data_IF_914299595104
#
_entry.id   IF_914299595104
#
_cell.length_a   1.000
_cell.length_b   1.000
_cell.length_c   1.000
_cell.angle_alpha   90.00
_cell.angle_beta   90.00
_cell.angle_gamma   90.00
#
_symmetry.space_group_name_H-M   'P 1'
#
loop_
_entity.id
_entity.type
_entity.pdbx_description
1 polymer ?
#
# COMPACT_ATOMS: atom_id res chain seq x y z
N UNK A 1 -61.48 -49.41 -13.13
CA UNK A 1 -59.78 -49.73 -13.21
C UNK A 1 -59.40 -47.89 -13.26
N UNK A 2 -59.15 -47.60 -11.82
CA UNK A 2 -58.67 -46.39 -11.61
C UNK A 2 -57.38 -46.02 -11.83
N UNK A 3 -56.90 -45.38 -12.62
CA UNK A 3 -55.38 -44.81 -13.22
C UNK A 3 -55.13 -44.09 -11.97
N UNK A 4 -53.78 -44.44 -11.15
CA UNK A 4 -53.08 -43.66 -10.20
C UNK A 4 -52.56 -42.22 -10.82
N UNK A 5 -52.79 -41.34 -10.37
CA UNK A 5 -52.35 -40.04 -10.88
C UNK A 5 -51.25 -40.09 -9.49
N UNK A 6 -49.65 -39.92 -10.18
CA UNK A 6 -48.46 -39.61 -9.38
C UNK A 6 -48.23 -38.53 -9.56
N UNK A 7 -48.23 -37.05 -7.99
CA UNK A 7 -47.85 -35.77 -8.32
C UNK A 7 -46.33 -36.08 -7.74
N UNK A 8 -45.18 -35.47 -8.00
CA UNK A 8 -44.03 -34.98 -7.28
C UNK A 8 -44.52 -33.54 -6.98
N UNK A 9 -44.59 -33.66 -5.91
CA UNK A 9 -43.79 -32.31 -4.70
C UNK A 9 -42.84 -31.84 -5.15
N UNK A 10 -42.45 -30.72 -6.01
CA UNK A 10 -41.27 -30.00 -6.15
C UNK A 10 -40.84 -28.87 -4.64
N UNK A 11 -40.46 -29.63 -4.46
CA UNK A 11 -39.34 -28.59 -2.81
C UNK A 11 -38.75 -27.33 -3.21
N UNK A 12 -39.48 -26.39 -3.11
CA UNK A 12 -37.97 -25.45 -3.64
C UNK A 12 -36.97 -25.00 -2.65
N UNK A 13 -35.82 -26.14 -2.39
CA UNK A 13 -34.94 -25.63 -1.75
C UNK A 13 -34.24 -24.07 -2.03
N UNK A 14 -34.26 -23.09 -1.91
CA UNK A 14 -33.65 -21.20 -2.13
C UNK A 14 -32.27 -21.70 -1.40
N UNK A 15 -30.90 -22.05 -2.61
CA UNK A 15 -29.72 -21.78 -2.43
C UNK A 15 -29.46 -20.22 -2.07
N UNK A 16 -28.90 -19.81 -0.99
CA UNK A 16 -28.69 -18.58 -0.75
C UNK A 16 -26.36 -18.86 -1.36
N UNK A 17 -26.66 -18.69 -2.84
CA UNK A 17 -25.78 -18.53 -3.30
C UNK A 17 -25.36 -17.07 -3.22
N UNK A 18 -24.55 -16.73 -2.10
CA UNK A 18 -23.57 -15.91 -1.67
C UNK A 18 -22.02 -15.50 -2.47
N UNK A 19 -22.21 -15.41 -4.16
CA UNK A 19 -21.02 -15.46 -4.92
C UNK A 19 -19.90 -14.85 -4.22
N UNK A 20 -18.73 -15.59 -3.83
CA UNK A 20 -17.69 -15.09 -3.16
C UNK A 20 -16.87 -14.65 -4.12
N UNK A 21 -16.36 -13.32 -4.62
CA UNK A 21 -15.55 -12.45 -5.32
C UNK A 21 -14.09 -12.75 -5.50
N UNK A 22 -13.54 -13.83 -5.26
CA UNK A 22 -12.33 -14.52 -5.37
C UNK A 22 -11.63 -15.81 -6.19
N UNK A 23 -11.02 -15.49 -6.82
CA UNK A 23 -10.17 -16.48 -7.29
C UNK A 23 -9.34 -16.82 -6.18
N UNK A 24 -9.52 -18.93 -5.65
CA UNK A 24 -8.96 -19.45 -5.14
C UNK A 24 -8.31 -19.09 -3.95
N UNK A 25 -8.53 -18.97 -2.95
CA UNK A 25 -7.76 -19.27 -1.14
C UNK A 25 -6.93 -20.00 -1.23
N UNK A 26 -5.82 -19.61 -1.46
CA UNK A 26 -4.36 -20.29 -1.00
C UNK A 26 -3.91 -19.81 0.17
N UNK A 27 -4.30 -17.74 0.56
CA UNK A 27 -3.44 -17.47 1.91
C UNK A 27 -4.70 -16.12 1.85
N UNK A 28 -5.68 -16.73 2.33
CA UNK A 28 -7.19 -16.22 3.16
C UNK A 28 -7.78 -16.57 4.65
N UNK A 29 -6.48 -17.70 5.09
CA UNK A 29 -6.59 -18.29 6.36
C UNK A 29 -6.30 -17.62 7.12
N UNK A 30 -6.92 -16.78 8.08
CA UNK A 30 -7.06 -16.32 8.73
C UNK A 30 -6.47 -17.14 10.50
N UNK A 31 -5.89 -17.57 11.16
CA UNK A 31 -5.86 -18.56 12.21
C UNK A 31 -7.52 -18.04 12.68
N UNK A 32 -8.02 -18.94 13.41
CA UNK A 32 -9.63 -19.52 13.78
C UNK A 32 -9.40 -18.66 14.92
N UNK A 33 -10.51 -18.01 15.71
CA UNK A 33 -10.45 -16.97 16.89
C UNK A 33 -10.32 -18.15 17.93
N UNK A 34 -10.64 -19.59 17.71
CA UNK A 34 -10.42 -20.57 19.05
C UNK A 34 -8.90 -20.55 19.51
N UNK A 35 -8.01 -20.61 18.18
CA UNK A 35 -6.58 -20.61 18.00
C UNK A 35 -6.19 -19.50 18.95
N UNK A 36 -6.48 -17.94 18.11
CA UNK A 36 -6.11 -16.83 19.03
C UNK A 36 -6.24 -16.90 20.60
N UNK A 37 -7.43 -17.31 20.78
CA UNK A 37 -7.53 -16.86 22.24
C UNK A 37 -6.77 -17.84 22.93
N UNK A 38 -6.52 -19.34 22.27
CA UNK A 38 -5.41 -20.19 23.25
C UNK A 38 -3.90 -19.66 23.39
N UNK A 39 -4.05 -18.86 22.09
CA UNK A 39 -2.37 -17.71 22.43
C UNK A 39 -2.63 -16.09 22.53
N UNK A 40 -2.87 -15.51 23.23
CA UNK A 40 -2.99 -14.08 23.31
C UNK A 40 -1.77 -12.93 23.53
N UNK A 41 -0.57 -13.72 24.32
CA UNK A 41 0.18 -13.40 24.17
C UNK A 41 0.94 -12.47 23.19
N UNK A 42 1.72 -11.34 22.94
CA UNK A 42 1.90 -11.01 21.62
C UNK A 42 3.87 -11.29 22.03
N UNK A 43 4.57 -11.72 20.83
CA UNK A 43 5.74 -11.67 20.65
C UNK A 43 6.02 -10.62 19.46
N UNK A 44 7.04 -9.73 19.90
CA UNK A 44 7.53 -8.41 19.16
C UNK A 44 8.46 -9.26 17.25
N UNK A 45 7.69 -9.14 16.56
CA UNK A 45 8.15 -9.22 15.21
C UNK A 45 8.95 -8.20 14.59
N UNK A 46 9.68 -8.16 13.82
CA UNK A 46 10.07 -7.54 12.93
C UNK A 46 9.47 -7.35 11.60
N UNK A 47 9.08 -6.71 10.93
CA UNK A 47 8.51 -7.01 9.62
C UNK A 47 9.40 -7.33 8.59
N UNK A 48 9.40 -8.21 7.58
CA UNK A 48 10.37 -8.62 6.82
C UNK A 48 10.29 -8.23 6.13
N UNK A 49 11.87 -7.73 5.36
CA UNK A 49 11.98 -6.84 4.03
C UNK A 49 12.75 -7.71 2.79
N UNK A 50 11.89 -7.92 1.67
CA UNK A 50 12.39 -8.21 0.76
C UNK A 50 13.37 -7.43 0.18
N UNK A 51 14.97 -7.62 -0.39
CA UNK A 51 16.01 -6.84 -1.19
C UNK A 51 15.66 -6.88 -2.39
N UNK A 52 15.01 -5.61 -3.11
CA UNK A 52 14.55 -5.32 -4.32
C UNK A 52 15.72 -5.10 -5.50
N UNK A 53 15.33 -5.88 -6.47
CA UNK A 53 16.44 -5.70 -7.68
C UNK A 53 17.07 -4.31 -7.90
N UNK A 54 18.19 -4.42 -8.19
CA UNK A 54 19.07 -2.62 -8.78
C UNK A 54 18.09 -2.58 -9.21
N UNK A 55 17.61 -2.61 -10.35
CA UNK A 55 16.90 -1.93 -11.39
C UNK A 55 15.13 -1.23 -10.77
N UNK A 56 14.31 -2.70 -10.23
CA UNK A 56 13.62 -1.21 -9.21
C UNK A 56 13.50 -0.39 -8.48
N UNK A 57 15.04 -0.81 -7.82
CA UNK A 57 15.08 0.02 -7.14
C UNK A 57 15.49 1.56 -7.52
N UNK A 58 16.67 1.56 -8.50
CA UNK A 58 16.70 2.34 -9.04
C UNK A 58 15.65 3.47 -9.51
N UNK A 59 14.37 2.75 -10.35
CA UNK A 59 13.19 2.93 -10.24
C UNK A 59 12.03 3.98 -9.29
N UNK A 60 12.46 3.13 -8.14
CA UNK A 60 12.04 3.83 -7.00
C UNK A 60 13.02 5.38 -6.24
N UNK A 61 13.65 4.90 -6.48
CA UNK A 61 14.89 5.99 -5.61
C UNK A 61 14.39 7.50 -7.11
N UNK A 62 14.56 7.27 -7.74
CA UNK A 62 14.46 8.18 -9.10
C UNK A 62 12.85 8.43 -8.79
N UNK A 63 11.98 8.14 -8.54
CA UNK A 63 10.16 8.47 -8.23
C UNK A 63 10.77 9.29 -6.67
N UNK A 64 11.26 8.67 -5.55
CA UNK A 64 10.87 9.16 -4.28
C UNK A 64 11.82 11.00 -4.79
N UNK A 65 13.16 10.54 -5.26
CA UNK A 65 13.55 12.39 -5.74
C UNK A 65 12.58 13.27 -6.47
N UNK A 66 11.95 12.67 -7.19
CA UNK A 66 10.38 13.33 -8.01
C UNK A 66 10.12 13.74 -7.25
N UNK A 67 8.90 12.76 -5.98
CA UNK A 67 8.04 13.09 -5.35
C UNK A 67 8.74 14.27 -4.17
N UNK A 68 9.47 14.55 -3.53
CA UNK A 68 10.54 14.88 -2.83
C UNK A 68 10.42 16.51 -3.63
N UNK A 69 10.34 16.59 -4.98
CA UNK A 69 10.19 18.39 -5.49
C UNK A 69 9.12 18.40 -5.68
N UNK A 70 8.31 17.69 -5.68
CA UNK A 70 6.63 17.92 -6.36
C UNK A 70 5.93 17.76 -4.96
N UNK A 71 6.30 18.13 -3.65
CA UNK A 71 5.99 18.21 -1.75
C UNK A 71 5.07 19.27 -2.35
N UNK A 72 5.79 20.48 -1.95
CA UNK A 72 5.31 22.16 -1.85
C UNK A 72 4.55 22.41 -2.92
N UNK A 73 5.10 22.39 -4.31
CA UNK A 73 4.43 23.14 -5.46
C UNK A 73 4.20 21.71 -6.43
N UNK A 74 3.04 21.27 -6.79
CA UNK A 74 2.58 20.01 -7.39
C UNK A 74 2.37 20.65 -8.34
N UNK A 75 2.84 19.20 -9.43
CA UNK A 75 2.57 19.41 -11.18
C UNK A 75 2.19 17.94 -10.90
N UNK A 76 0.55 17.88 -11.53
CA UNK A 76 0.40 16.54 -12.03
C UNK A 76 1.22 15.85 -12.68
N UNK A 77 1.46 16.78 -14.06
CA UNK A 77 2.60 15.55 -15.37
C UNK A 77 3.71 14.99 -14.25
N UNK A 78 4.37 15.62 -13.22
CA UNK A 78 5.31 15.30 -12.14
C UNK A 78 4.22 13.79 -11.73
N UNK A 79 3.40 13.57 -10.95
CA UNK A 79 2.83 12.74 -10.57
C UNK A 79 2.26 11.90 -11.45
N UNK A 80 2.26 11.68 -12.31
CA UNK A 80 1.86 10.74 -13.42
C UNK A 80 3.31 10.37 -14.22
N UNK A 81 4.41 10.72 -13.86
CA UNK A 81 5.51 10.11 -13.72
C UNK A 81 6.21 9.26 -12.65
N UNK A 82 5.60 9.54 -11.50
CA UNK A 82 5.94 9.29 -10.57
C UNK A 82 5.52 8.04 -10.05
N UNK A 83 3.73 7.69 -10.85
CA UNK A 83 2.84 6.59 -10.87
C UNK A 83 3.58 5.42 -11.39
N UNK A 84 3.60 6.39 -13.01
CA UNK A 84 4.80 5.26 -13.94
C UNK A 84 5.52 4.52 -13.06
N UNK A 85 6.82 5.02 -12.74
CA UNK A 85 7.63 4.79 -11.94
C UNK A 85 7.62 3.95 -10.81
N UNK A 86 6.74 4.18 -9.80
CA UNK A 86 6.33 3.31 -8.36
C UNK A 86 5.28 1.96 -9.42
N UNK A 87 4.82 2.02 -10.40
CA UNK A 87 3.94 1.11 -10.78
C UNK A 87 4.77 -0.29 -11.68
N UNK A 88 5.75 0.61 -12.01
CA UNK A 88 6.89 -0.70 -13.17
C UNK A 88 8.30 -0.57 -11.78
N UNK A 89 8.15 -0.29 -10.63
CA UNK A 89 8.93 -0.65 -9.96
C UNK A 89 8.46 -1.58 -8.73
N UNK A 90 6.71 -1.78 -8.53
CA UNK A 90 6.28 -2.78 -7.43
C UNK A 90 5.93 -3.72 -8.72
N UNK A 91 5.42 -3.87 -10.21
CA UNK A 91 5.37 -5.22 -10.99
C UNK A 91 6.73 -5.91 -10.85
N UNK A 92 7.95 -5.35 -10.69
CA UNK A 92 9.51 -5.85 -10.74
C UNK A 92 9.86 -6.33 -9.46
N UNK A 93 8.68 -6.30 -8.25
CA UNK A 93 8.86 -6.56 -6.30
C UNK A 93 9.41 -5.63 -5.84
N UNK A 94 9.33 -4.22 -6.33
CA UNK A 94 9.53 -3.27 -5.24
C UNK A 94 8.89 -3.12 -4.00
N UNK A 95 9.08 -3.70 -2.86
CA UNK A 95 7.64 -3.72 -1.75
C UNK A 95 7.19 -2.29 -1.41
N UNK A 96 8.58 -1.28 -1.43
CA UNK A 96 8.28 0.34 -0.89
C UNK A 96 7.25 1.03 -2.02
N UNK A 97 7.32 0.46 -3.17
CA UNK A 97 6.67 1.29 -4.52
C UNK A 97 5.52 0.75 -5.23
N UNK A 98 5.43 -0.32 -4.65
CA UNK A 98 4.19 -0.79 -4.22
C UNK A 98 3.19 0.03 -2.92
N UNK A 99 4.02 -0.50 -2.01
CA UNK A 99 3.34 0.98 -0.59
C UNK A 99 3.15 2.00 -0.83
N UNK A 100 3.94 2.66 -1.30
CA UNK A 100 3.82 4.33 -1.82
C UNK A 100 2.86 4.20 -2.84
N UNK A 101 2.97 3.71 -4.17
CA UNK A 101 1.96 3.70 -4.93
C UNK A 101 0.01 3.47 -4.42
N UNK A 102 0.00 2.46 -3.48
CA UNK A 102 -1.68 2.25 -2.69
C UNK A 102 -1.53 3.79 -1.34
N UNK A 103 -0.33 4.01 -0.41
CA UNK A 103 -0.69 5.15 0.20
C UNK A 103 -1.02 6.51 -0.99
N UNK A 104 0.09 6.86 -1.45
CA UNK A 104 -0.82 7.72 -2.76
C UNK A 104 -1.98 7.76 -3.47
N UNK A 105 -2.57 6.41 -3.88
CA UNK A 105 -4.21 6.32 -4.36
C UNK A 105 -4.67 6.65 -3.21
N UNK A 106 -4.84 6.18 -2.11
CA UNK A 106 -5.54 6.53 -0.85
C UNK A 106 -5.44 8.05 -0.53
N UNK A 107 -4.53 9.05 -1.17
CA UNK A 107 -4.42 10.11 -0.61
C UNK A 107 -4.88 10.45 -1.72
N UNK A 108 -5.38 10.22 -3.13
CA UNK A 108 -5.73 10.81 -4.01
C UNK A 108 -4.57 11.29 -5.21
N UNK A 109 -3.37 10.96 -4.97
CA UNK A 109 -2.09 11.85 -6.03
C UNK A 109 -2.16 10.66 -6.94
N UNK A 110 -2.70 9.05 -6.86
CA UNK A 110 -2.17 8.24 -7.92
C UNK A 110 -3.82 7.56 -8.32
N UNK A 111 -3.66 6.78 -9.43
CA UNK A 111 -5.03 5.94 -9.30
C UNK A 111 -5.17 4.96 -9.91
N UNK A 112 -5.58 4.32 -8.46
CA UNK A 112 -5.58 2.77 -8.47
C UNK A 112 -7.15 2.39 -8.42
N UNK A 113 -7.70 1.21 -8.85
CA UNK A 113 -8.67 0.44 -8.56
C UNK A 113 -8.84 -0.60 -7.36
N UNK A 114 -9.93 -0.88 -7.06
CA UNK A 114 -10.06 -1.48 -6.22
C UNK A 114 -9.48 -2.62 -5.86
N UNK A 115 -9.80 -3.57 -6.71
CA UNK A 115 -9.20 -4.96 -7.16
C UNK A 115 -7.63 -4.83 -7.35
N UNK A 116 -7.10 -3.75 -7.82
CA UNK A 116 -5.45 -3.60 -7.91
C UNK A 116 -5.39 -3.22 -6.36
N UNK A 117 -5.71 -2.66 -5.95
CA UNK A 117 -5.51 -2.62 -4.13
C UNK A 117 -5.15 -4.06 -3.61
N UNK A 118 -6.12 -5.06 -4.01
CA UNK A 118 -6.01 -6.08 -3.58
C UNK A 118 -5.20 -6.49 -4.07
N UNK A 119 -4.84 -7.03 -4.95
CA UNK A 119 -4.38 -7.72 -5.49
C UNK A 119 -3.01 -6.99 -5.33
N UNK A 120 -2.36 -6.02 -5.06
CA UNK A 120 -0.92 -5.12 -4.69
C UNK A 120 -1.06 -5.73 -3.18
N UNK A 121 -2.00 -5.73 -2.12
CA UNK A 121 -1.58 -5.95 -1.10
C UNK A 121 -1.42 -7.70 -0.88
N UNK A 122 -2.08 -8.21 -1.72
CA UNK A 122 -1.65 -9.72 -1.83
C UNK A 122 -0.08 -9.92 -2.44
N UNK A 123 0.40 -9.32 -3.48
CA UNK A 123 1.68 -9.53 -3.48
C UNK A 123 2.44 -9.25 -2.58
N UNK A 124 2.12 -7.78 -1.68
CA UNK A 124 3.13 -7.98 -0.35
C UNK A 124 2.40 -9.00 0.21
N UNK A 125 1.76 -9.84 0.64
CA UNK A 125 1.88 -11.15 1.65
C UNK A 125 2.84 -12.47 0.73
N UNK A 126 2.54 -12.15 -0.35
CA UNK A 126 3.10 -13.20 -0.67
C UNK A 126 4.90 -13.52 -1.23
N UNK A 127 4.97 -12.04 -1.14
CA UNK A 127 6.67 -11.46 -0.22
C UNK A 127 6.78 -11.56 1.10
N UNK A 128 6.10 -12.06 1.93
CA UNK A 128 6.48 -11.90 3.04
C UNK A 128 6.00 -10.50 4.10
N UNK A 129 5.74 -9.17 3.39
CA UNK A 129 5.23 -8.25 3.69
C UNK A 129 4.37 -8.25 4.42
N UNK A 130 4.16 -7.95 5.62
CA UNK A 130 3.15 -8.34 6.92
C UNK A 130 1.93 -6.47 6.73
N UNK A 131 2.59 -6.12 5.73
CA UNK A 131 1.96 -4.45 5.74
C UNK A 131 0.47 -4.70 4.72
N UNK A 132 1.11 -5.86 3.75
CA UNK A 132 -0.16 -6.48 2.71
C UNK A 132 -1.13 -6.73 3.69
N UNK A 133 -0.97 -7.56 4.55
CA UNK A 133 -2.19 -8.01 5.70
C UNK A 133 -3.06 -6.36 6.21
N UNK A 134 -1.86 -5.18 6.34
CA UNK A 134 -2.49 -4.49 7.44
C UNK A 134 -3.13 -3.62 6.04
N UNK A 135 -2.84 -3.21 4.56
CA UNK A 135 -3.81 -2.86 3.72
C UNK A 135 -5.49 -3.27 3.66
N UNK A 136 -5.47 -4.82 3.59
CA UNK A 136 -6.58 -5.32 3.83
C UNK A 136 -7.55 -5.03 5.01
N UNK A 137 -6.83 -4.97 6.13
CA UNK A 137 -7.56 -4.66 6.94
C UNK A 137 -8.18 -3.06 7.01
N UNK A 138 -7.22 -2.20 6.89
CA UNK A 138 -8.16 -0.75 6.38
C UNK A 138 -8.98 -0.76 5.18
N UNK A 139 -9.16 -1.84 4.02
CA UNK A 139 -9.89 -2.07 3.06
C UNK A 139 -11.40 -2.40 3.78
N UNK A 140 -11.18 -3.23 4.25
CA UNK A 140 -12.42 -4.38 5.09
C UNK A 140 -13.01 -3.00 6.18
N UNK A 141 -12.30 -2.17 6.76
CA UNK A 141 -12.64 -1.79 7.58
C UNK A 141 -13.56 -0.23 7.46
N UNK A 142 -13.09 0.42 6.38
CA UNK A 142 -13.96 0.79 5.24
C UNK A 142 -14.76 0.77 4.99
N UNK A 143 -15.05 -0.32 4.30
CA UNK A 143 -15.67 -0.54 3.18
C UNK A 143 -15.04 -0.52 1.73
N UNK A 144 -13.54 -0.57 1.44
CA UNK A 144 -13.31 -0.09 0.01
C UNK A 144 -12.96 -0.88 -0.84
N UNK A 145 -12.27 -0.55 -2.07
CA UNK A 145 -11.62 -1.66 -2.81
C UNK A 145 -11.90 -2.83 -3.43
N UNK A 146 -13.53 -2.88 -3.18
CA UNK A 146 -14.51 -4.23 -3.36
C UNK A 146 -14.88 -4.59 -2.28
N UNK A 147 -14.47 -4.55 -0.93
CA UNK A 147 -14.42 -4.88 0.06
C UNK A 147 -15.73 -4.50 1.16
N UNK A 148 -16.79 -5.53 1.36
CA UNK A 148 -17.84 -4.46 2.47
C UNK A 148 -17.38 -4.12 3.52
N UNK A 149 -17.75 -3.71 4.04
CA UNK A 149 -17.34 -2.91 5.52
C UNK A 149 -17.46 -3.65 6.63
N UNK A 150 -16.39 -4.43 6.97
CA UNK A 150 -16.60 -5.77 8.22
C UNK A 150 -15.27 -5.26 9.57
N UNK A 151 -15.74 -4.70 10.43
CA UNK A 151 -14.94 -4.38 11.59
C UNK A 151 -13.98 -5.68 11.78
N UNK A 152 -15.14 -6.91 12.44
CA UNK A 152 -14.53 -7.86 13.28
C UNK A 152 -13.18 -8.34 12.27
N UNK A 153 -13.23 -8.81 10.78
CA UNK A 153 -12.60 -9.16 10.22
C UNK A 153 -11.24 -8.30 9.60
N UNK A 154 -11.94 -7.04 9.71
CA UNK A 154 -10.21 -6.39 9.95
C UNK A 154 -9.41 -5.62 10.83
N UNK A 155 -10.26 -6.29 12.17
CA UNK A 155 -9.57 -6.47 13.10
C UNK A 155 -8.39 -8.09 13.43
N UNK A 156 -8.98 -9.03 12.68
CA UNK A 156 -7.88 -10.31 12.17
C UNK A 156 -7.33 -9.57 11.64
N UNK A 157 -7.21 -9.60 10.50
CA UNK A 157 -6.24 -8.91 9.61
C UNK A 157 -5.08 -7.90 10.42
N UNK A 158 -5.46 -7.00 11.14
CA UNK A 158 -5.08 -6.32 12.09
C UNK A 158 -4.02 -6.59 12.89
N UNK A 159 -4.44 -7.73 13.37
CA UNK A 159 -3.75 -8.69 14.61
C UNK A 159 -2.69 -9.51 13.29
N UNK A 160 -3.20 -10.07 12.58
CA UNK A 160 -2.28 -11.11 11.96
C UNK A 160 -0.88 -10.23 11.80
N UNK A 161 -1.24 -8.82 10.68
CA UNK A 161 -0.16 -7.76 10.19
C UNK A 161 0.66 -7.41 11.35
N UNK A 162 0.32 -7.21 12.44
CA UNK A 162 1.27 -6.78 13.82
C UNK A 162 2.30 -7.93 14.55
N UNK A 163 1.52 -9.57 14.27
CA UNK A 163 2.50 -10.43 14.77
C UNK A 163 3.33 -10.98 13.59
N UNK A 164 3.14 -10.56 12.21
CA UNK A 164 3.65 -10.73 11.14
C UNK A 164 5.04 -9.52 11.00
N UNK A 165 4.97 -8.58 11.98
CA UNK A 165 5.76 -7.28 12.64
C UNK A 165 5.82 -5.79 11.97
N UNK A 166 4.62 -5.44 10.94
CA UNK A 166 3.91 -4.25 10.59
C UNK A 166 3.49 -3.48 11.76
N UNK A 167 4.35 -2.40 11.68
CA UNK A 167 4.79 -1.03 12.67
C UNK A 167 3.44 -0.49 12.75
N UNK A 168 3.12 -0.29 11.66
CA UNK A 168 1.43 0.26 11.78
C UNK A 168 0.41 -0.01 12.36
N UNK A 169 0.31 -1.61 12.19
CA UNK A 169 -1.01 -2.16 12.82
C UNK A 169 0.07 -2.60 14.35
N UNK A 170 0.81 -2.91 14.87
CA UNK A 170 1.48 -3.24 15.89
C UNK A 170 1.32 -1.78 16.49
N UNK A 171 1.37 -0.31 16.12
CA UNK A 171 0.49 1.16 16.72
C UNK A 171 -1.19 0.99 16.92
N UNK A 172 -1.97 0.00 15.70
CA UNK A 172 -3.22 0.28 15.84
C UNK A 172 -3.71 -0.63 16.95
N UNK A 173 -3.47 -1.86 16.51
CA UNK A 173 -3.39 -3.08 17.99
C UNK A 173 -3.56 -2.30 19.68
N UNK A 174 -2.18 -1.56 19.73
CA UNK A 174 -1.81 -1.05 20.77
C UNK A 174 -2.70 -0.28 21.35
N UNK A 175 -3.11 0.85 20.51
CA UNK A 175 -4.45 1.86 20.77
C UNK A 175 -5.24 1.17 21.18
N UNK A 176 -6.26 -0.12 20.75
CA UNK A 176 -6.67 -0.72 20.92
C UNK A 176 -6.79 -1.25 22.45
N UNK A 177 -5.76 -1.70 22.61
CA UNK A 177 -5.27 -2.23 24.14
C UNK A 177 -4.80 -1.36 25.34
N UNK A 178 -4.30 -0.65 25.05
CA UNK A 178 -4.06 0.76 25.78
C UNK A 178 -4.97 1.13 27.15
N UNK A 179 -6.57 0.67 27.07
CA UNK A 179 -7.04 1.21 27.81
C UNK A 179 -7.06 0.27 28.94
N UNK A 180 -6.74 0.86 30.24
CA UNK A 180 -6.33 0.37 31.39
C UNK A 180 -6.83 -1.43 31.79
N UNK A 181 -8.35 -1.57 31.36
CA UNK A 181 -9.01 -1.94 31.53
C UNK A 181 -8.96 -3.18 30.79
N UNK A 182 -8.26 -3.60 29.73
CA UNK A 182 -8.03 -4.36 28.53
C UNK A 182 -7.09 -4.84 28.50
N UNK A 183 -5.85 -4.48 28.02
CA UNK A 183 -4.52 -5.24 28.06
C UNK A 183 -3.37 -4.45 27.93
N UNK A 184 -3.25 -3.08 28.89
CA UNK A 184 -2.27 -1.89 28.74
C UNK A 184 -0.58 -2.84 28.48
N UNK A 185 -0.54 -3.95 29.17
CA UNK A 185 0.61 -4.68 29.37
C UNK A 185 0.75 -4.78 28.01
N UNK A 186 0.31 -5.70 27.26
CA UNK A 186 0.90 -6.32 25.94
C UNK A 186 0.45 -4.91 24.86
N UNK A 187 -0.28 -3.88 25.18
CA UNK A 187 0.08 -2.63 24.52
C UNK A 187 1.57 -1.77 24.59
N UNK A 188 2.03 -1.60 25.64
CA UNK A 188 3.35 -1.24 25.75
C UNK A 188 4.16 -2.23 25.29
N UNK A 189 4.04 -3.47 24.81
CA UNK A 189 4.62 -4.87 23.96
C UNK A 189 4.88 -4.11 22.66
N UNK A 190 3.60 -3.69 22.53
CA UNK A 190 3.23 -3.43 20.80
C UNK A 190 3.58 -2.30 20.46
N UNK A 191 3.56 -0.97 21.42
CA UNK A 191 4.18 0.26 21.45
C UNK A 191 5.76 0.03 21.27
N UNK A 192 6.49 -0.96 22.06
CA UNK A 192 8.07 -0.55 22.05
C UNK A 192 8.61 -1.40 21.09
N UNK A 193 7.72 -2.18 20.73
CA UNK A 193 8.06 -3.39 18.91
C UNK A 193 7.79 -2.04 17.93
N UNK A 194 7.13 -1.45 17.72
CA UNK A 194 6.76 -0.36 16.56
C UNK A 194 8.02 1.20 16.86
N UNK A 195 7.86 0.99 18.18
CA UNK A 195 9.02 1.87 18.20
C UNK A 195 10.52 1.73 17.73
N UNK A 196 10.79 1.07 17.87
CA UNK A 196 11.92 0.34 17.50
C UNK A 196 11.94 -0.08 16.19
N UNK A 197 11.31 -0.24 15.65
CA UNK A 197 10.93 -0.35 13.89
C UNK A 197 11.03 1.39 13.24
N UNK A 198 10.92 2.83 14.26
CA UNK A 198 10.70 3.77 13.99
C UNK A 198 9.55 4.60 13.83
N UNK A 199 8.71 4.17 14.50
CA UNK A 199 7.43 4.26 14.75
C UNK A 199 7.56 5.40 15.60
N UNK A 200 7.71 6.51 15.51
CA UNK A 200 8.26 7.85 16.29
C UNK A 200 6.34 7.96 17.02
N UNK A 201 5.38 7.82 16.49
CA UNK A 201 3.89 7.94 17.55
C UNK A 201 4.07 6.76 18.77
N UNK A 202 4.57 5.71 18.19
CA UNK A 202 4.40 4.61 19.09
C UNK A 202 5.49 4.80 20.48
N UNK A 203 6.73 5.32 19.98
CA UNK A 203 8.10 5.75 20.85
C UNK A 203 7.38 6.98 21.62
N UNK A 204 6.37 7.99 21.41
CA UNK A 204 6.08 9.23 22.37
C UNK A 204 4.85 8.62 22.81
N UNK A 205 4.37 7.39 22.73
CA UNK A 205 3.05 6.85 23.37
C UNK A 205 3.17 5.91 24.51
N UNK A 206 4.43 5.30 24.27
CA UNK A 206 5.12 4.29 25.41
C UNK A 206 5.70 5.19 26.27
N UNK A 207 6.88 6.45 25.88
CA UNK A 207 7.55 7.40 26.46
C UNK A 207 6.53 8.05 27.88
N UNK A 208 5.37 8.90 27.42
CA UNK A 208 4.35 9.15 28.37
C UNK A 208 3.25 8.41 28.95
N UNK A 209 3.62 6.85 28.50
CA UNK A 209 3.09 6.12 29.61
C UNK A 209 4.14 5.49 30.30
N UNK A 210 5.03 5.17 30.22
CA UNK A 210 6.63 4.62 31.36
C UNK A 210 6.08 5.95 32.15
N UNK A 211 6.56 7.30 32.06
CA UNK A 211 6.01 8.33 32.50
C UNK A 211 4.96 8.55 33.66
N UNK A 212 3.87 8.32 33.24
CA UNK A 212 3.22 8.25 33.85
C UNK A 212 2.65 7.22 34.95
N UNK A 213 3.35 6.15 34.75
CA UNK A 213 3.75 4.98 35.99
C UNK A 213 4.82 5.14 36.62
N UNK A 214 5.41 6.01 36.50
CA UNK A 214 7.00 6.45 37.21
C UNK A 214 8.01 6.15 36.61
N UNK A 215 8.10 5.02 35.53
CA UNK A 215 9.17 4.00 35.20
C UNK A 215 9.67 5.39 34.38
N UNK A 216 10.85 6.23 34.72
CA UNK A 216 11.38 7.60 34.19
C UNK A 216 12.85 6.96 33.42
N UNK A 217 13.18 6.16 33.64
CA UNK A 217 14.25 5.66 32.79
C UNK A 217 14.10 5.23 31.61
N UNK A 218 13.02 4.14 31.06
CA UNK A 218 11.67 3.61 30.43
C UNK A 218 11.57 4.66 29.64
N UNK A 219 10.98 5.84 30.42
CA UNK A 219 10.27 6.65 29.41
C UNK A 219 11.23 7.65 28.57
N UNK A 220 12.57 7.93 29.24
CA UNK A 220 14.02 8.80 28.51
C UNK A 220 13.96 7.43 27.15
N UNK A 221 14.52 6.54 27.18
CA UNK A 221 14.64 5.43 26.12
C UNK A 221 13.56 5.43 25.06
N UNK A 222 12.13 5.23 25.53
CA UNK A 222 11.16 5.39 24.47
C UNK A 222 10.83 7.05 23.99
N UNK A 223 11.34 8.28 24.66
CA UNK A 223 11.25 9.27 24.00
C UNK A 223 12.25 9.49 22.97
N UNK A 224 13.72 8.85 23.61
CA UNK A 224 14.71 9.05 22.18
C UNK A 224 14.43 8.67 21.00
N UNK A 225 13.62 6.83 20.87
CA UNK A 225 13.19 6.04 20.15
C UNK A 225 12.80 7.59 19.16
N UNK A 226 11.58 7.99 20.35
CA UNK A 226 11.13 8.84 19.11
C UNK A 226 11.39 10.21 18.99
N UNK A 227 12.54 10.57 19.03
CA UNK A 227 13.42 11.52 18.56
C UNK A 227 14.15 11.07 17.33
N UNK A 228 14.80 9.73 17.57
CA UNK A 228 15.48 8.99 16.41
C UNK A 228 14.49 8.87 15.63
N UNK A 229 12.87 8.12 15.39
CA UNK A 229 11.97 8.35 14.63
C UNK A 229 11.30 9.64 14.53
N UNK A 230 11.87 10.88 14.70
CA UNK A 230 11.46 12.21 13.75
C UNK A 230 10.34 12.87 14.92
N UNK A 231 9.50 12.34 15.77
CA UNK A 231 9.03 12.78 16.90
C UNK A 231 8.91 13.89 17.93
N UNK A 232 8.56 15.30 16.78
CA UNK A 232 8.89 16.24 17.83
C UNK A 232 8.48 16.05 19.40
N UNK A 233 7.29 15.65 19.35
CA UNK A 233 6.83 15.88 20.71
C UNK A 233 7.59 15.03 21.79
N UNK A 234 8.38 13.70 21.58
CA UNK A 234 9.58 13.65 22.44
C UNK A 234 10.77 13.82 22.68
N UNK A 235 10.80 15.11 21.44
CA UNK A 235 12.13 15.78 21.12
C UNK A 235 11.63 16.42 22.59
N UNK A 236 10.41 17.36 22.73
CA UNK A 236 9.88 18.50 23.79
C UNK A 236 9.43 17.72 24.94
N UNK A 237 9.24 15.99 25.01
CA UNK A 237 9.43 15.74 26.44
C UNK A 237 10.78 15.71 27.15
N UNK A 238 11.88 15.10 26.58
CA UNK A 238 13.20 14.98 26.77
C UNK A 238 13.42 16.67 27.29
N UNK A 239 13.17 17.91 26.34
CA UNK A 239 13.95 18.95 26.47
C UNK A 239 13.02 19.57 27.82
N UNK A 240 11.66 18.85 28.17
CA UNK A 240 11.17 19.86 29.35
C UNK A 240 11.68 18.80 30.36
N UNK A 241 11.67 17.34 30.30
CA UNK A 241 12.07 17.13 31.48
C UNK A 241 13.86 16.99 32.12
N UNK A 242 14.83 17.56 31.13
CA UNK A 242 15.90 17.79 31.57
C UNK A 242 15.60 19.44 31.78
N UNK A 243 14.65 20.03 32.17
CA UNK A 243 14.96 21.14 32.93
C UNK A 243 14.43 21.26 34.15
N UNK A 244 14.67 19.35 34.80
CA UNK A 244 14.21 19.32 36.34
C UNK A 244 13.36 19.65 37.38
N UNK A 245 12.51 19.64 36.31
CA UNK A 245 10.97 20.27 37.20
C UNK A 245 10.41 19.26 38.35
N UNK A 246 9.85 20.20 39.30
CA UNK A 246 9.42 19.22 40.28
C UNK A 246 8.75 17.97 40.30
N UNK A 247 8.35 17.57 41.13
CA UNK A 247 7.52 16.12 41.28
C UNK A 247 5.77 16.37 41.01
N UNK A 248 5.49 17.41 41.21
CA UNK A 248 4.27 18.15 40.67
C UNK A 248 3.73 18.50 39.64
N UNK A 249 4.86 18.43 38.55
CA UNK A 249 4.35 18.73 37.30
C UNK A 249 5.02 17.27 36.64
N UNK A 250 3.58 16.63 36.77
CA UNK A 250 3.08 15.21 36.46
C UNK A 250 3.48 15.01 34.51
N UNK A 251 3.43 16.04 34.04
CA UNK A 251 3.67 16.04 32.66
C UNK A 251 4.83 15.86 32.10
N UNK A 252 5.98 16.48 32.87
CA UNK A 252 7.47 16.34 32.43
C UNK A 252 8.30 15.96 33.24
N UNK A 253 7.92 15.47 34.65
CA UNK A 253 8.84 15.16 35.30
C UNK A 253 9.22 13.69 34.89
N UNK A 254 10.70 13.80 34.81
CA UNK A 254 11.15 12.50 34.42
C UNK A 254 12.44 12.38 35.53
N UNK A 255 12.39 12.43 36.32
CA UNK A 255 13.49 12.32 37.61
C UNK A 255 15.23 12.75 37.38
N UNK A 256 15.16 13.26 36.33
CA UNK A 256 16.11 14.09 35.87
C UNK A 256 16.44 15.40 36.63
N UNK A 257 17.70 15.49 36.48
CA UNK A 257 18.33 17.41 37.27
C UNK A 257 18.19 17.90 36.43
N UNK A 258 18.62 19.07 36.24
CA UNK A 258 18.62 20.15 35.07
C UNK A 258 19.96 19.89 34.29
N UNK A 259 19.99 20.34 33.49
CA UNK A 259 20.95 20.19 32.02
C UNK A 259 20.46 20.93 31.47
N UNK A 260 21.06 22.12 31.30
CA UNK A 260 20.61 23.31 30.06
C UNK A 260 21.16 23.45 28.93
N UNK A 261 22.60 22.28 28.36
CA UNK A 261 22.96 22.07 27.57
C UNK A 261 22.01 21.23 26.59
N UNK A 262 21.76 19.85 27.22
CA UNK A 262 20.24 19.00 27.03
C UNK A 262 19.25 19.58 26.42
N UNK A 263 18.67 20.90 26.93
CA UNK A 263 17.94 21.46 26.68
C UNK A 263 17.91 22.20 25.48
N UNK A 264 19.14 22.40 25.64
CA UNK A 264 18.60 23.27 24.19
C UNK A 264 19.27 22.07 22.90
N UNK A 265 19.79 21.75 23.08
CA UNK A 265 20.08 20.40 22.22
C UNK A 265 18.50 19.71 21.43
N UNK A 266 18.03 19.79 22.56
CA UNK A 266 16.77 19.32 22.16
C UNK A 266 15.44 20.06 22.04
N UNK A 267 15.53 21.29 22.23
CA UNK A 267 14.99 22.48 21.60
C UNK A 267 15.04 22.91 20.34
N UNK A 268 16.41 22.10 19.92
CA UNK A 268 16.85 23.08 18.49
C UNK A 268 16.50 21.67 17.75
N UNK A 269 16.77 20.35 17.91
CA UNK A 269 16.72 19.40 17.65
C UNK A 269 14.74 19.13 16.99
N UNK A 270 13.63 19.63 18.53
CA UNK A 270 12.29 19.82 18.33
C UNK A 270 11.98 20.78 17.30
N UNK A 271 12.49 21.91 17.19
CA UNK A 271 12.26 22.82 16.13
C UNK A 271 12.33 22.67 14.60
N UNK A 272 13.68 22.00 14.49
CA UNK A 272 13.83 20.86 12.92
C UNK A 272 12.48 20.35 12.33
N UNK A 273 12.86 19.29 13.98
CA UNK A 273 11.32 18.19 13.47
C UNK A 273 9.96 18.72 12.96
N UNK A 274 9.97 20.21 13.49
CA UNK A 274 8.16 20.52 13.86
C UNK A 274 8.52 21.29 12.68
N UNK A 275 9.13 21.85 12.35
CA UNK A 275 9.34 22.65 11.03
C UNK A 275 9.21 22.10 9.94
N UNK A 276 9.74 20.85 9.75
CA UNK A 276 10.15 19.93 8.68
C UNK A 276 9.03 18.82 8.98
N UNK A 277 8.07 18.76 9.32
CA UNK A 277 6.76 17.93 9.78
C UNK A 277 6.26 16.94 8.59
N UNK A 278 6.00 18.27 7.50
CA UNK A 278 5.75 17.66 5.84
C UNK A 278 6.51 16.50 5.25
N UNK A 279 8.05 16.59 5.51
CA UNK A 279 9.12 16.38 5.02
C UNK A 279 8.95 14.76 5.92
N UNK A 280 8.67 14.35 7.01
CA UNK A 280 8.89 12.95 7.69
C UNK A 280 10.25 13.21 8.23
N UNK A 281 11.19 13.92 8.64
CA UNK A 281 12.20 14.01 9.46
C UNK A 281 13.14 12.81 9.91
N UNK A 282 14.10 12.21 10.32
CA UNK A 282 14.63 11.49 11.25
C UNK A 282 15.77 11.65 11.53
N UNK A 283 16.33 11.34 12.72
CA UNK A 283 17.48 11.81 13.47
C UNK A 283 18.45 10.20 14.32
N UNK A 284 18.64 8.78 12.98
CA UNK A 284 18.91 8.07 13.53
C UNK A 284 20.60 8.27 14.42
N UNK A 285 21.13 9.73 14.38
CA UNK A 285 22.36 9.48 14.91
C UNK A 285 21.67 10.54 16.65
N UNK A 286 20.76 10.30 16.83
CA UNK A 286 20.44 11.20 18.29
C UNK A 286 21.32 10.97 19.96
N UNK A 287 21.78 9.57 19.72
CA UNK A 287 22.89 8.72 20.34
C UNK A 287 23.80 9.51 20.33
N UNK A 288 24.14 9.97 19.17
CA UNK A 288 25.84 10.94 19.06
C UNK A 288 25.82 12.14 18.94
N UNK A 289 24.41 12.48 19.48
CA UNK A 289 24.03 13.95 19.73
C UNK A 289 23.96 14.42 20.69
N UNK A 290 23.10 13.86 21.46
CA UNK A 290 22.16 13.71 22.93
C UNK A 290 22.17 12.53 23.70
N UNK A 291 23.02 11.77 23.76
CA UNK A 291 23.10 10.16 24.24
C UNK A 291 22.75 10.27 25.93
N UNK A 292 21.65 9.56 26.43
CA UNK A 292 20.96 9.66 27.74
C UNK A 292 22.06 9.22 28.70
N UNK A 293 21.78 10.10 30.07
CA UNK A 293 22.62 9.83 31.17
C UNK A 293 22.66 8.62 31.15
N UNK A 294 24.29 8.14 31.89
CA UNK A 294 24.95 9.13 32.96
C UNK A 294 25.75 9.55 31.75
N UNK A 295 25.41 9.32 30.09
CA UNK A 295 27.12 9.57 29.46
C UNK A 295 27.22 11.11 29.21
N UNK A 296 28.32 11.50 29.00
CA UNK A 296 28.61 12.78 28.94
C UNK A 296 28.40 13.32 27.55
N UNK A 297 27.73 14.91 27.00
CA UNK A 297 27.21 15.33 25.87
C UNK A 297 28.81 15.63 25.02
N UNK A 298 28.65 14.81 23.81
CA UNK A 298 29.44 14.84 23.08
C UNK A 298 29.81 16.18 22.21
N UNK A 299 30.62 17.00 21.41
CA UNK A 299 30.77 18.21 20.29
C UNK A 299 29.66 18.10 19.60
N UNK A 300 29.27 18.78 19.18
CA UNK A 300 28.01 18.95 18.48
C UNK A 300 27.79 20.62 17.97
N UNK A 301 27.95 20.47 16.52
CA UNK A 301 27.81 21.79 15.26
C UNK A 301 26.59 22.10 15.36
N UNK A 302 25.25 21.67 15.85
CA UNK A 302 24.33 21.90 15.77
C UNK A 302 23.37 21.58 14.54
N UNK A 303 23.80 20.41 13.88
CA UNK A 303 22.98 20.41 12.35
C UNK A 303 22.71 19.16 12.11
N UNK A 304 21.88 18.00 11.58
CA UNK A 304 21.34 17.44 11.74
C UNK A 304 21.59 16.49 10.25
N UNK A 305 22.34 15.23 10.45
CA UNK A 305 22.89 14.86 8.95
C UNK A 305 21.41 14.46 8.01
N UNK A 306 19.88 14.48 8.38
CA UNK A 306 18.78 14.28 7.73
C UNK A 306 18.54 15.83 6.90
N UNK A 307 19.03 16.55 7.62
CA UNK A 307 18.88 17.85 7.03
C UNK A 307 19.72 18.60 6.25
N UNK A 308 21.00 18.55 6.33
CA UNK A 308 22.12 18.63 5.16
C UNK A 308 21.64 17.79 4.05
N UNK A 309 21.39 16.52 4.06
CA UNK A 309 21.09 15.76 2.90
C UNK A 309 19.45 16.24 2.10
N UNK A 310 18.91 16.53 3.16
CA UNK A 310 17.46 16.86 2.52
C UNK A 310 17.51 18.06 2.02
N UNK A 311 18.79 19.26 2.38
CA UNK A 311 18.90 20.75 1.56
C UNK A 311 19.90 20.38 0.58
N UNK A 312 20.74 19.34 0.36
CA UNK A 312 21.51 19.24 -0.35
C UNK A 312 20.87 18.18 -1.67
N UNK A 313 19.83 18.20 -1.25
CA UNK A 313 18.71 16.86 -2.65
C UNK A 313 19.60 16.69 -3.99
N UNK A 314 20.54 15.55 -4.00
CA UNK A 314 21.42 15.15 -4.74
C UNK A 314 20.51 14.26 -5.51
N UNK A 315 20.37 14.39 -7.21
CA UNK A 315 19.57 13.58 -7.90
C UNK A 315 20.68 12.59 -7.86
N UNK A 316 19.47 10.73 -7.74
CA UNK A 316 20.06 9.92 -8.05
C UNK A 316 20.38 9.81 -9.51
N UNK A 317 21.24 8.61 -9.89
CA UNK A 317 20.89 8.31 -11.77
C UNK A 317 19.61 8.42 -12.37
N UNK A 318 19.71 8.81 -13.72
CA UNK A 318 18.35 9.12 -13.95
C UNK A 318 18.25 7.71 -14.35
N UNK A 319 17.44 7.40 -14.47
CA UNK A 319 16.73 5.46 -15.27
C UNK A 319 16.64 5.45 -16.57
N UNK A 320 18.11 4.99 -17.33
CA UNK A 320 17.67 5.06 -18.70
C UNK A 320 16.00 4.48 -19.21
N UNK A 321 16.05 5.28 -20.00
CA UNK A 321 14.60 5.00 -20.83
C UNK A 321 14.29 3.53 -21.52
N UNK A 322 15.24 3.04 -22.00
CA UNK A 322 15.45 2.01 -23.03
C UNK A 322 15.03 0.82 -21.94
N UNK A 323 15.94 0.56 -20.54
CA UNK A 323 15.62 -0.37 -19.20
C UNK A 323 14.21 -0.05 -18.73
N UNK A 324 13.84 1.41 -19.09
CA UNK A 324 12.29 1.19 -17.82
C UNK A 324 11.05 0.49 -19.56
N UNK A 325 11.77 0.41 -20.55
CA UNK A 325 10.93 0.22 -21.06
C UNK A 325 11.15 -1.92 -21.12
N UNK A 326 12.53 -1.70 -21.30
CA UNK A 326 12.82 -3.33 -20.88
C UNK A 326 11.80 -4.17 -19.75
N UNK A 327 11.93 -3.04 -18.94
CA UNK A 327 10.82 -3.88 -17.74
C UNK A 327 9.84 -4.03 -17.57
N UNK A 328 9.14 -2.63 -18.09
CA UNK A 328 7.59 -3.02 -18.46
C UNK A 328 7.30 -4.01 -19.33
N UNK A 329 8.21 -4.42 -20.50
CA UNK A 329 8.00 -5.36 -21.36
C UNK A 329 8.05 -6.75 -20.92
N UNK A 330 8.92 -7.08 -20.10
CA UNK A 330 9.20 -7.85 -19.23
C UNK A 330 7.82 -8.52 -18.20
N UNK A 331 7.51 -7.57 -18.07
CA UNK A 331 6.02 -7.65 -17.08
C UNK A 331 4.68 -7.20 -17.92
N UNK A 332 4.63 -7.27 -18.94
CA UNK A 332 4.06 -7.11 -19.68
C UNK A 332 2.42 -5.53 -19.57
N UNK A 333 3.63 -4.39 -19.12
CA UNK A 333 2.95 -3.28 -18.89
C UNK A 333 3.17 -2.39 -20.23
N UNK A 334 2.56 -1.96 -20.34
CA UNK A 334 2.56 -0.26 -20.61
C UNK A 334 3.82 0.80 -20.51
N UNK A 335 4.78 0.55 -21.20
CA UNK A 335 5.98 1.40 -20.83
C UNK A 335 5.72 2.51 -20.45
N UNK A 336 4.78 3.77 -21.23
CA UNK A 336 4.39 4.70 -21.35
C UNK A 336 3.37 5.24 -19.60
N UNK A 337 2.37 4.60 -19.37
CA UNK A 337 1.59 4.62 -17.99
C UNK A 337 2.52 3.19 -16.82
N UNK A 338 3.08 2.73 -17.13
CA UNK A 338 3.48 1.49 -16.25
C UNK A 338 2.30 0.36 -15.92
N UNK A 339 1.04 0.69 -16.82
CA UNK A 339 -0.21 -0.19 -16.39
C UNK A 339 -0.33 -1.54 -17.15
N UNK A 340 -0.83 -2.45 -16.66
CA UNK A 340 -0.78 -3.71 -16.62
C UNK A 340 -1.32 -3.88 -17.98
N UNK A 341 -0.92 -4.43 -19.18
CA UNK A 341 -1.55 -5.03 -20.60
C UNK A 341 -2.16 -6.37 -20.45
N UNK A 342 -2.87 -6.87 -21.52
CA UNK A 342 -3.63 -7.75 -21.49
C UNK A 342 -2.03 -8.86 -21.81
N UNK A 343 -2.37 -9.95 -20.80
CA UNK A 343 -1.10 -10.63 -20.80
C UNK A 343 0.12 -11.04 -19.54
N UNK A 344 -0.59 -9.51 -18.56
CA UNK A 344 0.38 -9.37 -17.45
C UNK A 344 -0.38 -10.18 -16.30
N UNK A 345 0.73 -10.30 -15.64
CA UNK A 345 -0.26 -11.10 -14.52
C UNK A 345 -1.04 -9.79 -13.36
N UNK A 346 -0.68 -8.79 -13.25
CA UNK A 346 -1.70 -7.88 -13.05
C UNK A 346 -2.98 -7.18 -13.92
N UNK A 347 -2.98 -7.99 -15.11
CA UNK A 347 -4.03 -7.43 -15.90
C UNK A 347 -5.42 -7.88 -15.13
N UNK A 348 -6.48 -7.14 -15.46
CA UNK A 348 -7.70 -7.43 -14.23
C UNK A 348 -8.72 -7.50 -15.22
N UNK A 349 -9.27 -9.01 -15.36
CA UNK A 349 -10.20 -8.46 -16.50
C UNK A 349 -11.79 -8.87 -16.06
N UNK A 350 -12.83 -8.19 -17.26
CA UNK A 350 -13.94 -8.07 -16.91
C UNK A 350 -14.45 -8.93 -16.35
N UNK A 351 -15.44 -8.84 -15.38
CA UNK A 351 -16.28 -9.63 -14.98
C UNK A 351 -17.84 -9.90 -15.47
N UNK A 352 -18.22 -10.45 -15.58
CA UNK A 352 -19.61 -11.10 -16.49
C UNK A 352 -20.88 -10.29 -15.49
N UNK A 353 -21.83 -9.36 -16.17
CA UNK A 353 -21.88 -9.33 -17.69
C UNK A 353 -21.15 -8.20 -18.02
N UNK A 354 -19.74 -8.68 -19.42
CA UNK A 354 -19.33 -7.55 -19.60
C UNK A 354 -20.01 -6.28 -20.32
N UNK A 355 -19.55 -5.24 -20.33
CA UNK A 355 -20.05 -4.07 -20.65
C UNK A 355 -19.75 -4.47 -22.48
N UNK A 356 -20.90 -3.65 -23.16
CA UNK A 356 -20.74 -4.05 -24.90
C UNK A 356 -21.16 -2.53 -25.66
N UNK A 357 -20.93 -2.39 -26.44
CA UNK A 357 -21.12 -1.20 -26.91
C UNK A 357 -21.14 -1.67 -28.57
N UNK A 358 -21.24 -1.01 -29.56
CA UNK A 358 -21.42 -0.67 -31.09
C UNK A 358 -20.23 0.41 -31.53
N UNK A 359 -19.62 -0.62 -32.73
CA UNK A 359 -18.99 0.37 -34.06
C UNK A 359 -20.03 2.09 -34.41
N UNK A 360 -18.90 2.88 -33.96
CA UNK A 360 -19.77 4.19 -34.24
C UNK A 360 -20.14 4.88 -32.88
N UNK A 361 -20.66 4.37 -31.96
CA UNK A 361 -20.74 4.31 -30.61
C UNK A 361 -19.64 4.95 -30.01
N UNK A 362 -20.06 6.21 -28.85
CA UNK A 362 -18.86 6.44 -27.77
C UNK A 362 -18.40 4.98 -26.71
N UNK A 363 -17.03 5.06 -26.37
CA UNK A 363 -16.76 3.96 -25.25
C UNK A 363 -17.29 4.32 -24.27
N UNK A 364 -17.81 3.41 -23.33
CA UNK A 364 -18.73 3.85 -21.70
C UNK A 364 -17.96 3.73 -20.88
N UNK A 365 -16.49 3.28 -21.17
CA UNK A 365 -15.79 3.36 -19.70
C UNK A 365 -14.18 3.23 -20.76
N UNK A 366 -13.10 3.87 -20.00
CA UNK A 366 -11.61 3.37 -20.32
C UNK A 366 -11.49 2.19 -19.91
N UNK A 367 -10.68 1.44 -20.64
CA UNK A 367 -10.34 0.03 -20.68
C UNK A 367 -10.47 -0.85 -22.06
N UNK A 368 -9.57 -1.83 -22.12
CA UNK A 368 -9.23 -2.69 -23.13
C UNK A 368 -10.47 -3.38 -23.54
N UNK A 369 -10.54 -3.17 -24.99
CA UNK A 369 -12.09 -3.44 -25.48
C UNK A 369 -11.35 -4.38 -26.68
N UNK A 370 -12.51 -5.75 -26.91
CA UNK A 370 -12.03 -7.06 -27.95
C UNK A 370 -13.56 -6.71 -28.79
N UNK A 371 -13.57 -7.58 -30.08
CA UNK A 371 -14.36 -7.69 -31.25
C UNK A 371 -15.11 -8.86 -30.37
N UNK A 372 -16.19 -8.74 -30.27
CA UNK A 372 -17.42 -9.85 -29.60
C UNK A 372 -17.45 -10.53 -31.19
N UNK A 373 -17.81 -11.88 -30.61
CA UNK A 373 -18.83 -13.00 -31.73
C UNK A 373 -17.37 -13.43 -32.43
N UNK A 374 -15.98 -13.48 -32.40
CA UNK A 374 -15.03 -13.77 -33.30
C UNK A 374 -15.14 -15.62 -33.09
N UNK A 375 -16.00 -16.19 -34.37
CA UNK A 375 -15.67 -17.56 -34.32
C UNK A 375 -14.24 -17.79 -35.13
N UNK A 376 -13.22 -18.49 -34.21
CA UNK A 376 -11.96 -19.02 -34.68
C UNK A 376 -12.13 -19.74 -35.64
N UNK A 377 -11.47 -19.41 -36.41
CA UNK A 377 -11.64 -19.70 -38.21
C UNK A 377 -12.76 -19.26 -38.76
N UNK A 378 -13.81 -18.77 -38.87
CA UNK A 378 -14.29 -18.08 -39.63
C UNK A 378 -14.48 -16.51 -39.62
N UNK A 379 -14.41 -15.67 -38.85
CA UNK A 379 -14.36 -14.67 -38.41
C UNK A 379 -12.60 -14.42 -38.25
N UNK A 380 -12.24 -12.98 -38.75
CA UNK A 380 -11.08 -12.26 -38.36
C UNK A 380 -11.03 -11.26 -38.41
N UNK A 381 -10.54 -10.12 -37.59
CA UNK A 381 -10.09 -8.57 -37.72
C UNK A 381 -8.60 -8.92 -38.87
N UNK A 382 -8.85 -8.04 -40.15
CA UNK A 382 -7.78 -8.20 -41.18
C UNK A 382 -7.28 -7.03 -41.18
N UNK A 383 -7.78 -5.71 -40.94
CA UNK A 383 -7.06 -4.36 -40.92
C UNK A 383 -7.40 -3.85 -39.51
N UNK A 384 -6.39 -3.58 -38.26
CA UNK A 384 -6.85 -3.01 -37.22
C UNK A 384 -6.63 -3.95 -36.01
N UNK A 385 -6.61 -3.58 -34.59
CA UNK A 385 -6.76 -4.44 -33.72
C UNK A 385 -7.71 -5.05 -33.06
N UNK A 386 -7.66 -6.42 -32.71
CA UNK A 386 -8.76 -7.40 -32.27
C UNK A 386 -9.27 -7.01 -30.99
N UNK A 387 -8.00 -6.32 -29.92
CA UNK A 387 -8.07 -5.93 -28.97
C UNK A 387 -7.38 -4.64 -28.60
N UNK A 388 -8.29 -3.56 -28.61
CA UNK A 388 -7.17 -2.33 -28.00
C UNK A 388 -7.71 -1.45 -26.77
N UNK A 389 -7.20 -0.62 -26.71
CA UNK A 389 -7.41 0.30 -25.27
C UNK A 389 -8.43 1.81 -25.97
N UNK A 390 -9.13 2.04 -25.08
CA UNK A 390 -9.98 3.01 -25.73
C UNK A 390 -10.35 3.88 -24.08
N UNK A 391 -10.04 5.07 -24.36
CA UNK A 391 -10.64 6.54 -23.23
C UNK A 391 -12.38 6.24 -23.33
N UNK A 392 -12.69 6.16 -22.38
CA UNK A 392 -13.89 7.02 -22.38
C UNK A 392 -14.73 8.07 -23.33
N UNK A 393 -15.76 8.09 -23.70
CA UNK A 393 -16.04 9.22 -24.87
C UNK A 393 -15.19 8.68 -26.11
N UNK A 394 -14.73 7.87 -26.62
CA UNK A 394 -13.78 7.90 -27.50
C UNK A 394 -14.57 6.66 -28.54
N UNK A 395 -14.90 7.21 -29.80
CA UNK A 395 -15.66 6.57 -31.13
C UNK A 395 -15.12 5.08 -31.01
N UNK A 396 -15.82 4.55 -31.22
CA UNK A 396 -15.46 3.03 -31.07
C UNK A 396 -15.57 2.45 -32.88
N UNK A 397 -14.40 1.74 -33.46
CA UNK A 397 -14.27 1.89 -34.55
C UNK A 397 -15.02 1.22 -35.18
N UNK A 398 -15.06 0.96 -36.45
CA UNK A 398 -15.94 -0.04 -37.21
C UNK A 398 -14.46 -0.75 -38.02
N UNK A 399 -13.61 -2.24 -37.54
CA UNK A 399 -12.96 -2.37 -38.59
C UNK A 399 -13.02 -3.33 -39.40
N UNK A 400 -12.05 -3.56 -40.11
CA UNK A 400 -12.05 -4.35 -41.87
C UNK A 400 -12.13 -5.64 -41.21
N UNK A 401 -12.94 -6.14 -41.66
CA UNK A 401 -13.18 -7.89 -41.05
C UNK A 401 -13.02 -8.98 -42.36
N UNK A 402 -12.84 -9.73 -42.28
CA UNK A 402 -12.64 -10.91 -43.18
C UNK A 402 -13.24 -12.11 -42.31
N UNK A 403 -13.86 -12.72 -43.66
CA UNK A 403 -14.73 -13.75 -43.49
C UNK A 403 -14.32 -14.73 -44.13
N UNK A 404 -14.01 -15.87 -44.01
CA UNK A 404 -13.78 -17.35 -44.25
C UNK A 404 -14.97 -18.23 -44.22
N UNK A 405 -15.30 -18.76 -45.66
CA UNK A 405 -16.46 -19.67 -45.88
C UNK A 405 -15.39 -20.44 -46.67
N UNK A 406 -15.99 -22.15 -45.79
CA UNK A 406 -15.32 -23.15 -45.89
C UNK A 406 -16.31 -23.82 -47.29
N UNK A 407 -15.92 -23.94 -47.97
CA UNK A 407 -16.52 -24.74 -49.47
C UNK A 407 -16.35 -26.27 -49.72
N UNK A 408 -17.18 -27.26 -49.46
CA UNK A 408 -17.01 -28.68 -49.95
C UNK A 408 -16.76 -28.81 -51.36
N UNK A 409 -15.87 -29.04 -51.53
CA UNK A 409 -15.24 -29.71 -52.76
C UNK A 409 -14.67 -28.63 -53.21
N UNK A 410 -14.38 -27.33 -53.12
CA UNK A 410 -14.48 -26.17 -53.33
C UNK A 410 -13.27 -24.99 -52.68
N UNK A 411 -11.69 -24.21 -53.20
CA UNK A 411 -11.23 -23.57 -52.20
C UNK A 411 -12.11 -22.76 -51.72
N UNK A 412 -11.94 -22.52 -50.47
CA UNK A 412 -12.64 -21.16 -49.36
C UNK A 412 -12.46 -19.77 -50.21
N UNK A 413 -13.80 -19.37 -49.76
CA UNK A 413 -14.05 -18.31 -50.05
C UNK A 413 -13.51 -17.24 -48.90
N UNK A 414 -12.86 -16.20 -48.95
CA UNK A 414 -12.58 -14.65 -48.39
C UNK A 414 -12.92 -13.61 -48.68
N UNK A 415 -13.50 -13.43 -47.61
CA UNK A 415 -14.45 -11.95 -47.84
C UNK A 415 -13.79 -11.12 -46.93
N UNK A 416 -13.20 -9.90 -47.45
CA UNK A 416 -12.69 -8.69 -46.68
C UNK A 416 -14.23 -7.63 -46.54
N UNK A 417 -14.47 -6.87 -45.81
CA UNK A 417 -15.26 -6.04 -45.98
C UNK A 417 -15.17 -4.71 -44.77
N UNK A 418 -15.50 -3.35 -44.20
CA UNK A 418 -15.88 -3.13 -43.18
C UNK A 418 -17.39 -3.51 -42.51
N UNK A 419 -17.31 -3.84 -41.65
CA UNK A 419 -18.48 -4.22 -40.72
C UNK A 419 -18.53 -3.71 -39.38
N UNK A 420 -20.13 -3.37 -39.14
CA UNK A 420 -20.24 -2.98 -37.83
C UNK A 420 -19.99 -4.05 -36.76
N UNK A 421 -18.82 -4.11 -35.83
CA UNK A 421 -18.82 -5.12 -34.66
C UNK A 421 -19.34 -4.62 -33.46
N UNK A 422 -19.71 -5.90 -32.58
CA UNK A 422 -20.07 -5.69 -31.48
C UNK A 422 -18.72 -5.89 -30.73
N UNK A 423 -18.39 -4.84 -29.98
CA UNK A 423 -17.34 -4.88 -29.11
C UNK A 423 -17.89 -4.67 -27.45
N UNK A 424 -16.55 -5.41 -26.42
CA UNK A 424 -16.98 -6.01 -25.50
C UNK A 424 -15.76 -5.52 -24.79
N UNK A 425 -16.21 -5.13 -23.29
CA UNK A 425 -14.95 -5.33 -22.69
C UNK A 425 -14.49 -6.20 -22.07
N UNK A 426 -13.02 -6.05 -22.41
CA UNK A 426 -11.55 -7.04 -22.20
C UNK A 426 -11.40 -7.37 -20.43
N UNK A 427 -10.85 -5.91 -20.18
CA UNK A 427 -10.48 -5.65 -18.76
C UNK A 427 -9.85 -4.51 -18.50
N UNK A 428 -9.34 -4.21 -17.73
CA UNK A 428 -8.56 -2.91 -17.43
C UNK A 428 -7.70 -3.02 -16.00
N UNK A 429 -6.79 -2.15 -16.27
CA UNK A 429 -5.93 -1.94 -14.76
C UNK A 429 -5.56 -1.06 -14.26
#
# INVERSE_FOLDING_TARGET
MRRLLLLPCLLLAACNAGDSLFPSTKDMHLTPLTEIKANLAFTCSREKIPEPSTEADALFQYARWLQKGNLLKQDKAVDAEIERLYRIASENGHYKANINLQNGAMRGHFKLRGEEHLRMSQQLIESDVATGYYFIAIFLKRGAAGLKQNSDMALRYFRRAANQGSAQAQVYISNKLAPIDIAPDVARELRHCAARQGNGDAANALGVNYSGRGDYQEALEAFQLGVAAGNSSSASFLGNGFRGPKPDNRLYYLGQQEDFERVERYKKIQKILSGYSYANPTVPEINEIVPLPPAKLPEWDGKLQWLEAWIANVPPPKPDESRIRQLANAKALDPASGRPMPGSQGFIQATSPMPTCYSGQCCPQTGYWQVAGLLQGIYSVSEGESLRRFERGEIMPTPVMQTRNERLLLPDKITVREERVKWRLFGEA
#
